data_IF_796104754823
#
_entry.id   IF_796104754823
#
_cell.length_a   1.000
_cell.length_b   1.000
_cell.length_c   1.000
_cell.angle_alpha   90.00
_cell.angle_beta   90.00
_cell.angle_gamma   90.00
#
_symmetry.space_group_name_H-M   'P 1'
#
loop_
_entity.id
_entity.type
_entity.pdbx_description
1 polymer ?
#
# COMPACT_ATOMS: atom_id res chain seq x y z
N UNK A 1 -45.23 20.02 -2.80
CA UNK A 1 -46.22 19.36 -2.64
C UNK A 1 -45.89 18.21 -1.81
N UNK A 2 -45.79 17.63 -0.81
CA UNK A 2 -45.92 16.42 -0.17
C UNK A 2 -45.14 15.38 -0.77
N UNK A 3 -44.51 14.67 0.75
CA UNK A 3 -44.35 14.44 1.56
C UNK A 3 -43.55 13.72 2.30
N UNK A 4 -42.70 14.07 3.26
CA UNK A 4 -42.21 12.85 4.40
C UNK A 4 -42.15 11.73 4.04
N UNK A 5 -40.99 10.69 4.64
CA UNK A 5 -40.92 9.21 5.14
C UNK A 5 -39.68 9.13 6.00
N UNK A 6 -39.93 9.36 7.18
CA UNK A 6 -38.68 8.98 8.14
C UNK A 6 -39.26 7.67 8.92
N UNK A 7 -38.00 6.91 8.67
CA UNK A 7 -38.20 5.53 9.91
C UNK A 7 -36.95 5.56 10.48
N UNK A 8 -37.18 6.05 11.51
CA UNK A 8 -36.22 5.74 12.60
C UNK A 8 -36.28 4.66 13.41
N UNK A 9 -35.18 3.73 13.12
CA UNK A 9 -35.52 2.09 13.69
C UNK A 9 -34.16 2.03 14.76
N UNK A 10 -34.14 2.60 15.89
CA UNK A 10 -33.64 2.11 17.11
C UNK A 10 -33.08 0.76 17.06
N UNK A 11 -32.25 -0.05 17.38
CA UNK A 11 -31.79 -1.40 18.28
C UNK A 11 -30.92 -1.38 19.32
N UNK A 12 -31.15 -0.62 20.41
CA UNK A 12 -30.48 -0.90 21.64
C UNK A 12 -30.15 -2.65 21.88
N UNK A 13 -29.17 -3.15 22.41
CA UNK A 13 -28.89 -4.34 22.76
C UNK A 13 -28.19 -4.01 24.08
N UNK A 14 -28.52 -4.47 25.21
CA UNK A 14 -28.22 -4.40 26.62
C UNK A 14 -26.59 -5.13 26.67
N UNK A 15 -26.30 -4.16 27.62
CA UNK A 15 -25.38 -4.62 28.55
C UNK A 15 -25.91 -6.04 29.20
N UNK A 16 -25.09 -6.89 29.60
CA UNK A 16 -25.03 -8.07 30.74
C UNK A 16 -23.78 -8.61 31.42
N UNK A 17 -23.39 -7.43 32.42
CA UNK A 17 -21.98 -7.56 33.62
C UNK A 17 -22.70 -8.82 34.62
N UNK A 18 -21.87 -9.74 34.73
CA UNK A 18 -22.22 -10.39 35.79
C UNK A 18 -20.54 -10.46 36.52
N UNK A 19 -20.60 -10.27 37.74
CA UNK A 19 -19.65 -9.83 38.59
C UNK A 19 -19.86 -11.00 39.47
N UNK A 20 -18.75 -11.20 40.63
CA UNK A 20 -18.77 -11.62 42.16
C UNK A 20 -17.88 -13.34 41.52
N UNK A 21 -17.23 -13.87 42.45
CA UNK A 21 -16.38 -13.35 44.08
C UNK A 21 -15.71 -14.71 43.94
N UNK A 22 -14.33 -14.60 44.73
CA UNK A 22 -13.77 -14.73 45.63
C UNK A 22 -13.69 -16.92 45.60
N UNK A 23 -12.41 -17.24 45.78
CA UNK A 23 -11.47 -17.53 47.06
C UNK A 23 -11.11 -18.86 46.98
N UNK A 24 -9.60 -18.81 46.81
CA UNK A 24 -8.57 -19.99 48.03
C UNK A 24 -8.40 -21.04 47.22
N UNK A 25 -6.94 -20.89 46.85
CA UNK A 25 -5.44 -21.66 47.33
C UNK A 25 -5.68 -23.50 47.28
N UNK A 26 -4.88 -23.43 46.74
CA UNK A 26 -3.47 -24.73 46.93
C UNK A 26 -2.89 -24.97 45.69
N UNK A 27 -1.84 -25.20 45.33
CA UNK A 27 -0.65 -25.93 44.81
C UNK A 27 -0.44 -27.11 45.97
N UNK A 28 0.51 -28.27 45.54
CA UNK A 28 1.09 -28.17 44.05
C UNK A 28 1.33 -30.04 44.08
N UNK A 29 1.68 -29.96 42.67
CA UNK A 29 2.39 -31.60 42.82
C UNK A 29 2.41 -32.16 40.86
N UNK A 30 3.71 -31.59 40.39
CA UNK A 30 4.83 -32.48 39.98
C UNK A 30 4.55 -33.34 39.02
N UNK A 31 4.37 -33.59 37.73
CA UNK A 31 5.28 -35.26 37.11
C UNK A 31 5.53 -34.68 35.48
N UNK A 32 6.84 -34.80 35.18
CA UNK A 32 7.11 -34.66 34.24
C UNK A 32 7.06 -35.83 33.05
N UNK A 33 7.04 -35.50 32.14
CA UNK A 33 8.02 -36.06 30.86
C UNK A 33 6.81 -35.99 29.46
N UNK A 34 8.07 -35.42 28.55
CA UNK A 34 9.17 -35.94 27.52
C UNK A 34 8.22 -35.77 26.18
N UNK A 35 8.78 -34.60 25.23
CA UNK A 35 9.29 -34.76 24.09
C UNK A 35 7.83 -35.36 22.80
N UNK A 36 8.01 -34.10 21.60
CA UNK A 36 8.61 -34.33 20.33
C UNK A 36 8.46 -32.97 19.48
N UNK A 37 9.47 -32.91 18.93
CA UNK A 37 9.85 -31.74 18.14
C UNK A 37 8.78 -31.58 17.14
N UNK A 38 8.24 -30.62 16.58
CA UNK A 38 8.66 -30.24 15.29
C UNK A 38 8.83 -28.41 14.63
N UNK A 39 9.57 -28.06 14.35
CA UNK A 39 10.34 -27.33 14.40
C UNK A 39 10.01 -26.19 12.64
N UNK A 40 8.76 -25.66 13.00
CA UNK A 40 8.84 -24.88 12.05
C UNK A 40 9.64 -23.38 11.93
N UNK A 41 10.32 -23.22 11.08
CA UNK A 41 11.02 -21.68 11.10
C UNK A 41 10.10 -21.18 10.24
N UNK A 42 9.83 -20.30 10.67
CA UNK A 42 9.28 -18.97 10.91
C UNK A 42 10.48 -18.00 10.62
N UNK A 43 11.32 -17.92 9.31
CA UNK A 43 12.51 -17.47 9.71
C UNK A 43 12.07 -15.83 9.19
N UNK A 44 12.02 -14.88 10.36
CA UNK A 44 11.84 -13.20 9.76
C UNK A 44 12.76 -13.09 10.13
N UNK A 45 12.77 -12.73 8.85
CA UNK A 45 14.43 -11.43 8.16
C UNK A 45 13.81 -10.63 8.60
N UNK A 46 14.07 -10.03 9.82
CA UNK A 46 14.03 -8.69 9.84
C UNK A 46 15.27 -8.11 9.57
N UNK A 47 14.97 -7.36 8.61
CA UNK A 47 16.48 -7.30 7.78
C UNK A 47 16.65 -5.83 8.12
N UNK A 48 17.86 -5.42 9.17
CA UNK A 48 17.80 -4.66 10.22
C UNK A 48 17.78 -3.20 8.67
N UNK A 49 17.50 -2.21 8.91
CA UNK A 49 17.36 -0.80 8.17
C UNK A 49 18.41 -0.40 8.34
N UNK A 50 19.59 -0.81 7.74
CA UNK A 50 20.60 0.41 8.08
C UNK A 50 20.53 1.44 7.39
N UNK A 51 20.89 2.48 7.59
CA UNK A 51 21.02 4.04 7.63
C UNK A 51 21.52 4.10 5.94
N UNK A 52 20.41 3.89 5.40
CA UNK A 52 20.67 3.97 3.63
C UNK A 52 20.33 5.22 3.44
N UNK A 53 21.15 6.12 2.47
CA UNK A 53 21.22 7.58 2.16
C UNK A 53 19.94 7.84 0.98
N UNK A 54 19.80 6.78 0.42
CA UNK A 54 18.65 6.18 -0.52
C UNK A 54 17.97 4.99 -0.91
N UNK A 55 16.94 4.74 -1.00
CA UNK A 55 16.79 3.69 -2.05
C UNK A 55 16.45 2.67 -2.72
N UNK A 56 16.82 1.98 -3.76
CA UNK A 56 17.34 1.40 -5.11
C UNK A 56 15.21 0.85 -5.11
N UNK A 57 15.09 1.26 -6.29
CA UNK A 57 13.90 0.32 -7.13
C UNK A 57 13.95 0.38 -8.48
N UNK A 58 13.00 -0.45 -8.56
CA UNK A 58 13.22 -0.32 -10.80
C UNK A 58 11.88 0.57 -11.29
N UNK A 59 11.66 1.17 -12.25
CA UNK A 59 10.83 2.41 -12.96
C UNK A 59 10.64 1.51 -13.85
N UNK A 60 9.12 1.30 -14.37
CA UNK A 60 8.70 0.90 -15.59
C UNK A 60 7.81 2.38 -15.82
N UNK A 61 8.22 2.81 -16.74
CA UNK A 61 6.88 3.58 -17.55
C UNK A 61 6.21 3.17 -19.19
N UNK A 62 4.96 2.75 -18.99
CA UNK A 62 4.01 2.07 -20.14
C UNK A 62 3.25 2.59 -20.53
N UNK A 63 3.41 2.92 -22.28
CA UNK A 63 1.93 3.08 -22.94
C UNK A 63 1.03 2.27 -23.50
N UNK A 64 0.56 1.58 -22.75
CA UNK A 64 -0.46 0.60 -22.99
C UNK A 64 -1.42 0.79 -24.17
N UNK A 65 -1.55 1.95 -24.50
CA UNK A 65 -2.87 2.65 -25.28
C UNK A 65 -2.30 2.54 -27.05
N UNK A 66 -0.74 2.53 -27.20
CA UNK A 66 0.27 2.27 -28.03
C UNK A 66 1.48 1.37 -28.27
N UNK A 67 1.24 0.21 -27.05
CA UNK A 67 1.90 -0.89 -26.58
C UNK A 67 3.20 -0.20 -27.03
N UNK A 68 3.99 0.82 -26.38
CA UNK A 68 5.33 0.91 -26.04
C UNK A 68 5.71 1.45 -24.76
N UNK A 69 6.85 0.38 -24.36
CA UNK A 69 8.13 0.76 -23.38
C UNK A 69 8.53 2.28 -23.76
N UNK A 70 8.05 3.77 -22.46
CA UNK A 70 8.69 4.55 -22.81
C UNK A 70 9.83 4.87 -21.70
N UNK A 71 10.05 4.24 -20.64
CA UNK A 71 11.04 4.41 -20.01
C UNK A 71 11.41 2.91 -19.35
N UNK A 72 12.45 2.44 -18.70
CA UNK A 72 13.31 1.53 -17.94
C UNK A 72 14.66 2.04 -17.01
N UNK A 73 14.24 2.03 -15.92
CA UNK A 73 15.72 2.57 -14.97
C UNK A 73 15.88 1.40 -14.11
N UNK A 74 16.83 1.92 -13.24
CA UNK A 74 16.73 1.39 -11.79
C UNK A 74 17.55 2.73 -10.81
N UNK A 75 16.54 3.27 -10.12
CA UNK A 75 16.14 4.70 -9.48
C UNK A 75 16.40 4.74 -8.30
N UNK A 76 16.98 5.68 -7.99
CA UNK A 76 17.65 5.17 -6.30
C UNK A 76 17.08 6.94 -5.88
N UNK A 77 15.91 6.83 -4.87
CA UNK A 77 14.86 7.64 -4.32
C UNK A 77 15.94 7.74 -2.34
N UNK A 78 15.82 9.01 -2.49
CA UNK A 78 16.50 9.72 -0.94
C UNK A 78 15.41 9.73 -0.13
N UNK A 79 15.93 9.05 1.05
CA UNK A 79 15.06 9.08 2.27
C UNK A 79 13.92 10.09 2.34
N UNK A 80 14.46 11.36 2.15
CA UNK A 80 14.00 12.74 2.08
C UNK A 80 12.60 13.28 0.95
N UNK A 81 13.46 12.24 -0.33
CA UNK A 81 11.92 12.54 -1.30
C UNK A 81 11.33 11.49 -1.40
N UNK A 82 10.25 11.60 -1.77
CA UNK A 82 9.06 10.97 -1.91
C UNK A 82 8.82 10.83 -3.63
N UNK A 83 8.06 9.56 -3.70
CA UNK A 83 8.24 8.96 -5.35
C UNK A 83 7.48 10.21 -6.15
N UNK A 84 6.58 10.92 -5.83
CA UNK A 84 6.15 12.17 -6.57
C UNK A 84 7.50 13.16 -7.06
N UNK A 85 8.11 13.81 -6.04
CA UNK A 85 9.84 14.59 -6.04
C UNK A 85 10.31 13.65 -6.74
N UNK A 86 10.63 12.42 -7.30
CA UNK A 86 11.36 11.87 -7.42
C UNK A 86 10.95 12.02 -9.01
N UNK A 87 9.60 11.32 -9.58
CA UNK A 87 9.34 11.89 -10.63
C UNK A 87 9.11 13.35 -10.93
N UNK A 88 8.92 14.59 -10.39
CA UNK A 88 9.05 15.90 -11.19
C UNK A 88 10.31 16.65 -10.94
N UNK A 89 10.95 15.60 -10.41
CA UNK A 89 12.60 16.12 -10.53
C UNK A 89 13.86 15.69 -11.83
N UNK A 90 13.19 14.55 -11.82
CA UNK A 90 13.87 13.46 -12.93
C UNK A 90 13.30 13.52 -14.22
N UNK A 91 11.86 13.67 -14.26
CA UNK A 91 11.02 12.66 -15.10
C UNK A 91 10.67 14.20 -15.86
N UNK A 92 9.63 14.66 -16.58
CA UNK A 92 8.59 15.27 -17.41
C UNK A 92 7.21 14.91 -16.65
N UNK A 93 7.14 14.88 -15.41
CA UNK A 93 5.90 14.40 -14.75
C UNK A 93 5.19 15.94 -13.90
N UNK A 94 4.05 15.69 -14.57
CA UNK A 94 3.19 16.69 -14.02
C UNK A 94 1.64 16.20 -13.41
N UNK A 95 1.53 17.10 -12.27
CA UNK A 95 0.16 16.69 -10.74
C UNK A 95 -0.47 17.25 -11.05
N UNK A 96 -1.54 17.67 -10.69
CA UNK A 96 -2.71 18.09 -10.82
C UNK A 96 -3.49 17.54 -9.57
N UNK A 97 -3.85 18.37 -8.18
CA UNK A 97 -4.39 17.62 -7.10
C UNK A 97 -4.00 16.55 -6.68
N UNK A 98 -2.90 16.22 -6.68
CA UNK A 98 -1.87 14.68 -5.78
C UNK A 98 -2.33 13.56 -7.07
N UNK A 99 -3.04 13.81 -8.09
CA UNK A 99 -2.69 12.77 -9.46
C UNK A 99 -2.16 13.43 -10.95
N UNK A 100 -1.39 12.30 -10.72
CA UNK A 100 -0.29 12.57 -12.18
C UNK A 100 -1.70 12.65 -13.23
N UNK A 101 -1.34 13.75 -14.21
CA UNK A 101 -1.82 14.08 -15.45
C UNK A 101 -0.94 14.03 -16.71
N UNK A 102 0.58 14.15 -16.25
CA UNK A 102 1.26 13.83 -17.86
C UNK A 102 2.82 13.11 -16.80
N UNK A 103 3.32 11.79 -17.67
CA UNK A 103 4.44 12.08 -17.68
C UNK A 103 5.35 11.34 -18.96
N UNK A 104 6.24 12.13 -18.87
CA UNK A 104 7.47 11.88 -20.18
C UNK A 104 7.01 12.25 -21.15
N UNK A 105 5.96 12.88 -21.39
CA UNK A 105 5.13 13.92 -22.66
C UNK A 105 4.07 13.54 -23.30
N UNK A 106 3.73 12.12 -22.49
CA UNK A 106 2.16 11.77 -22.38
C UNK A 106 1.19 12.08 -21.74
N UNK A 107 0.40 12.80 -22.05
CA UNK A 107 -0.96 13.12 -21.72
C UNK A 107 -2.09 12.67 -21.18
N UNK A 108 -2.82 12.45 -20.22
CA UNK A 108 -4.10 11.85 -20.13
C UNK A 108 -5.15 12.96 -21.02
N UNK A 109 -6.31 11.91 -21.31
CA UNK A 109 -6.96 11.96 -22.18
C UNK A 109 -8.45 11.34 -21.95
N UNK A 110 -8.95 12.39 -20.87
CA UNK A 110 -10.35 11.86 -20.04
C UNK A 110 -11.44 11.64 -21.22
N UNK A 111 -11.44 12.37 -22.30
CA UNK A 111 -12.25 12.26 -23.20
C UNK A 111 -12.70 10.79 -23.83
N UNK A 112 -11.29 10.28 -23.90
CA UNK A 112 -10.84 9.05 -24.42
C UNK A 112 -10.78 7.74 -23.17
N UNK A 113 -11.16 8.20 -22.38
CA UNK A 113 -10.99 7.25 -21.08
C UNK A 113 -9.33 7.28 -20.59
N UNK A 114 -8.66 7.52 -21.30
CA UNK A 114 -7.22 7.42 -20.95
C UNK A 114 -6.41 7.97 -20.01
N UNK A 115 -5.84 7.31 -18.59
CA UNK A 115 -5.59 7.82 -17.92
C UNK A 115 -3.88 7.18 -17.11
N UNK A 116 -3.02 7.76 -16.46
CA UNK A 116 -1.77 6.85 -15.76
C UNK A 116 -2.24 6.43 -14.45
N UNK A 117 -2.16 5.31 -14.62
CA UNK A 117 -2.47 3.91 -13.85
C UNK A 117 -0.89 3.88 -12.74
N UNK A 118 -0.70 3.54 -11.11
CA UNK A 118 0.39 3.04 -11.32
C UNK A 118 0.21 1.64 -10.53
N UNK A 119 1.25 1.14 -10.51
CA UNK A 119 1.63 -0.85 -9.57
C UNK A 119 2.77 -0.22 -8.90
N UNK A 120 2.81 -1.44 -8.11
CA UNK A 120 3.73 -2.09 -7.39
C UNK A 120 3.51 -3.11 -6.82
N UNK A 121 5.17 -3.79 -7.75
CA UNK A 121 5.20 -5.46 -7.52
C UNK A 121 3.94 -5.91 -7.96
N UNK A 122 3.70 -5.47 -9.27
CA UNK A 122 2.78 -6.03 -9.69
C UNK A 122 0.99 -6.16 -9.55
N UNK A 123 0.79 -5.11 -8.72
CA UNK A 123 -0.01 -4.75 -7.38
C UNK A 123 -0.30 -3.43 -8.32
N UNK A 124 -2.09 -2.81 -8.17
CA UNK A 124 -2.69 -1.64 -8.54
C UNK A 124 -2.10 -1.06 -6.91
N UNK A 125 -1.57 0.22 -6.98
CA UNK A 125 -1.26 1.28 -5.60
C UNK A 125 -2.54 1.39 -5.07
N UNK A 126 -2.68 1.14 -3.79
CA UNK A 126 -3.57 1.51 -2.97
C UNK A 126 -3.65 3.15 -2.31
N UNK A 127 -2.37 3.86 -2.22
CA UNK A 127 -2.50 4.91 -2.12
C UNK A 127 -1.63 6.33 -2.91
N UNK A 128 -2.26 7.30 -2.85
CA UNK A 128 -1.32 8.77 -3.83
C UNK A 128 0.08 8.60 -4.28
N UNK A 129 1.01 8.60 -5.09
CA UNK A 129 2.11 8.69 -5.75
C UNK A 129 2.87 9.54 -4.71
N UNK A 130 2.41 10.53 -4.33
CA UNK A 130 3.07 11.41 -2.97
C UNK A 130 3.09 10.54 -1.93
N UNK A 131 2.10 10.01 -1.45
CA UNK A 131 2.20 9.09 0.01
C UNK A 131 2.89 8.12 -0.06
N UNK A 132 3.25 7.62 -1.19
CA UNK A 132 3.69 5.96 -1.11
C UNK A 132 5.27 5.96 -0.85
N UNK A 133 5.49 5.47 0.19
CA UNK A 133 6.48 4.88 0.76
C UNK A 133 7.58 3.81 0.16
N UNK A 134 8.58 3.78 -0.67
CA UNK A 134 9.07 2.96 -1.69
C UNK A 134 10.56 2.02 -0.69
N UNK A 135 9.85 0.67 -0.82
CA UNK A 135 10.82 -0.17 -0.18
C UNK A 135 12.30 -0.29 -1.25
N UNK A 136 13.00 -1.03 -0.64
CA UNK A 136 14.41 -1.44 -1.50
C UNK A 136 13.77 -2.81 -2.47
N UNK A 137 14.11 -2.92 -3.70
CA UNK A 137 13.87 -3.42 -4.90
C UNK A 137 12.63 -3.21 -5.25
N UNK A 138 11.45 -2.26 -5.15
CA UNK A 138 10.27 -2.37 -5.58
C UNK A 138 10.16 -2.18 -6.98
N UNK A 139 9.13 -2.86 -7.80
CA UNK A 139 9.15 -2.73 -8.96
C UNK A 139 7.68 -1.82 -8.70
N UNK A 140 8.12 -0.69 -9.69
CA UNK A 140 7.04 0.27 -9.94
C UNK A 140 7.28 0.62 -11.21
N UNK A 141 5.43 0.67 -11.26
CA UNK A 141 5.23 0.15 -12.95
C UNK A 141 4.03 1.38 -13.12
N UNK A 142 4.55 2.46 -13.90
CA UNK A 142 3.47 3.76 -14.41
C UNK A 142 2.93 3.17 -15.72
N UNK A 143 1.55 3.21 -15.77
CA UNK A 143 0.61 2.72 -17.20
C UNK A 143 -0.02 3.40 -17.45
N UNK A 144 0.09 4.14 -18.69
CA UNK A 144 -0.80 4.70 -19.22
C UNK A 144 -1.79 4.16 -20.25
N UNK A 145 -3.16 3.99 -19.71
CA UNK A 145 -4.24 3.09 -20.59
C UNK A 145 -5.36 3.39 -19.79
N UNK A 146 -6.67 2.95 -21.33
CA UNK A 146 -7.77 2.96 -20.91
C UNK A 146 -8.46 2.39 -20.43
N UNK A 147 -9.85 2.90 -19.21
CA UNK A 147 -10.41 2.55 -18.85
C UNK A 147 -11.39 2.10 -19.26
N UNK A 148 -12.13 0.91 -19.23
CA UNK A 148 -13.36 0.22 -19.12
C UNK A 148 -14.25 0.62 -19.23
#
# INVERSE_FOLDING_TARGET
>A
MKKKLLVLMMLVFSLTACNADKDKAQEPQKTEQTQEQAKTDENKTEEKAADKEATKVQIIVMDEVNNKEILKEDAEIKKDENLQQYLEKNHKAVFEKGMMTELEGVKQDPAKKQYWMYYVNDKMAEVGIGDYKVNENDKIEFKFQEMK
#
